data_IF_645212592778
#
_entry.id   IF_645212592778
#
_cell.length_a   1.000
_cell.length_b   1.000
_cell.length_c   1.000
_cell.angle_alpha   90.00
_cell.angle_beta   90.00
_cell.angle_gamma   90.00
#
_symmetry.space_group_name_H-M   'P 1'
#
loop_
_entity.id
_entity.type
_entity.pdbx_description
1 polymer ?
#
# COMPACT_ATOMS: atom_id res chain seq x y z
N UNK A 1 1.08 13.87 -1.83
CA UNK A 1 -0.46 13.19 -1.54
C UNK A 1 0.40 11.66 -0.99
N UNK A 2 0.82 10.33 -1.87
CA UNK A 2 0.67 9.76 -0.79
C UNK A 2 1.48 9.48 0.57
N UNK A 3 1.89 10.07 0.97
CA UNK A 3 2.79 10.45 2.14
C UNK A 3 1.79 11.12 3.05
N UNK A 4 0.68 12.12 2.67
CA UNK A 4 -0.11 12.43 3.27
C UNK A 4 -1.44 11.30 3.13
N UNK A 5 -1.84 10.65 2.48
CA UNK A 5 -2.60 9.14 2.93
C UNK A 5 -2.18 8.57 3.63
N UNK A 6 -0.67 7.76 3.97
CA UNK A 6 0.04 7.15 4.30
C UNK A 6 -0.17 7.64 5.86
N UNK A 7 -0.06 8.71 6.08
CA UNK A 7 -0.19 9.66 7.36
C UNK A 7 -1.50 9.49 7.97
N UNK A 8 -2.39 10.12 6.95
CA UNK A 8 -4.05 9.85 7.71
C UNK A 8 -4.01 8.55 8.06
N UNK A 9 -4.03 7.29 7.94
CA UNK A 9 -4.00 5.69 7.82
C UNK A 9 -3.22 5.43 9.14
N UNK A 10 -2.07 6.08 9.61
CA UNK A 10 -1.55 5.67 10.40
C UNK A 10 -1.94 6.70 11.65
N UNK A 11 -2.65 8.13 11.45
CA UNK A 11 -3.22 8.34 12.46
C UNK A 11 -4.51 7.82 12.71
N UNK A 12 -4.94 7.48 11.68
CA UNK A 12 -6.84 6.45 12.08
C UNK A 12 -6.80 5.48 12.78
N UNK A 13 -5.49 4.85 12.39
CA UNK A 13 -5.22 3.12 13.73
C UNK A 13 -4.67 3.51 14.69
N UNK A 14 -4.50 5.18 15.28
CA UNK A 14 -4.33 5.34 16.65
C UNK A 14 -2.16 4.77 16.74
N UNK A 15 -1.43 4.48 15.29
CA UNK A 15 -0.45 3.86 15.86
C UNK A 15 0.35 4.71 16.00
N UNK A 16 1.79 4.84 16.69
CA UNK A 16 2.91 5.38 17.16
C UNK A 16 3.67 5.42 15.91
N UNK A 17 4.51 6.35 15.42
CA UNK A 17 5.43 6.05 14.53
C UNK A 17 6.39 4.84 14.67
N UNK A 18 6.71 4.60 16.03
CA UNK A 18 7.52 3.42 16.52
C UNK A 18 7.32 2.04 16.00
N UNK A 19 5.84 1.63 15.68
CA UNK A 19 4.78 0.81 14.84
C UNK A 19 4.72 0.45 13.56
N UNK A 20 5.37 1.46 12.97
CA UNK A 20 5.59 1.41 11.42
C UNK A 20 7.01 1.04 11.02
N UNK A 21 6.53 -0.15 10.30
CA UNK A 21 7.78 -0.61 9.51
C UNK A 21 7.84 -0.76 8.13
N UNK A 22 8.17 -0.40 7.26
CA UNK A 22 8.67 -0.19 6.26
C UNK A 22 9.72 -0.80 4.98
N UNK A 23 8.91 -1.45 4.23
CA UNK A 23 10.09 -2.32 3.53
C UNK A 23 10.34 -1.86 1.88
N UNK A 24 11.05 -2.00 1.32
CA UNK A 24 11.84 -1.39 0.57
C UNK A 24 11.64 -3.07 -1.23
N UNK A 25 10.42 -3.19 -1.26
CA UNK A 25 10.29 -4.57 -2.23
C UNK A 25 10.86 -4.54 -3.51
N UNK A 26 12.57 -3.69 -3.97
CA UNK A 26 12.96 -3.28 -4.87
C UNK A 26 14.42 -4.48 -4.22
N UNK A 27 14.31 -4.37 -2.51
CA UNK A 27 15.32 -5.06 -1.68
C UNK A 27 14.67 -6.03 -1.19
N UNK A 28 13.93 -6.35 -0.75
CA UNK A 28 13.46 -6.87 0.26
C UNK A 28 12.04 -7.95 -0.36
N UNK A 29 12.12 -9.22 -0.06
CA UNK A 29 11.11 -10.18 -0.13
C UNK A 29 9.94 -9.91 -0.24
N UNK A 30 8.32 -9.82 -0.07
CA UNK A 30 7.05 -9.22 0.50
C UNK A 30 7.08 -10.42 1.62
N UNK A 31 7.45 -11.59 1.51
CA UNK A 31 7.16 -12.63 2.60
C UNK A 31 7.77 -12.49 4.12
N UNK A 32 8.74 -11.49 4.00
CA UNK A 32 9.50 -10.45 5.07
C UNK A 32 8.63 -9.20 5.36
N UNK A 33 7.78 -8.98 4.74
CA UNK A 33 6.43 -8.12 5.28
C UNK A 33 5.70 -8.55 5.67
N UNK A 34 5.00 -9.44 5.45
CA UNK A 34 3.90 -10.41 5.61
C UNK A 34 4.23 -10.82 7.26
N UNK A 35 5.47 -11.64 7.48
CA UNK A 35 6.12 -12.32 8.64
C UNK A 35 5.88 -11.40 9.76
N UNK A 36 6.85 -10.33 9.18
CA UNK A 36 6.69 -8.84 9.79
C UNK A 36 5.03 -8.59 10.14
N UNK A 37 4.54 -8.17 9.56
CA UNK A 37 2.85 -8.19 9.96
C UNK A 37 1.95 -9.04 10.89
N UNK A 38 2.63 -10.44 10.36
CA UNK A 38 1.85 -11.50 11.38
C UNK A 38 2.32 -11.52 13.05
N UNK A 39 3.63 -11.04 12.86
CA UNK A 39 4.55 -10.38 14.26
C UNK A 39 3.18 -9.68 15.66
N UNK A 40 3.35 -10.60 16.58
CA UNK A 40 2.04 -9.58 17.72
C UNK A 40 3.43 -8.60 18.28
N UNK A 41 2.92 -7.54 18.25
CA UNK A 41 3.51 -6.73 19.18
C UNK A 41 3.11 -6.14 20.91
N UNK A 42 3.70 -6.83 21.61
CA UNK A 42 3.11 -7.00 22.95
C UNK A 42 3.30 -5.68 23.57
N UNK A 43 3.16 -4.69 22.89
CA UNK A 43 2.71 -3.00 23.70
C UNK A 43 1.66 -2.56 22.71
N UNK A 44 1.48 -3.19 22.14
CA UNK A 44 0.45 -2.26 21.08
C UNK A 44 -0.48 -2.82 19.92
N UNK A 45 -1.93 -2.20 19.78
CA UNK A 45 -2.80 -3.24 19.00
C UNK A 45 -2.78 -3.33 17.79
N UNK A 46 -2.05 -2.30 17.39
CA UNK A 46 -2.05 -1.99 15.59
C UNK A 46 -0.90 -1.35 14.91
N UNK A 47 -0.13 -2.79 13.98
CA UNK A 47 1.44 -2.56 13.66
C UNK A 47 0.48 -2.41 12.21
N UNK A 48 1.57 -1.41 11.92
CA UNK A 48 1.29 -0.97 10.16
C UNK A 48 2.66 -1.51 9.59
N UNK A 49 2.45 -2.32 8.76
CA UNK A 49 3.35 -2.46 7.73
C UNK A 49 3.24 -1.64 6.12
N UNK A 50 4.78 -1.06 5.56
CA UNK A 50 4.67 -0.10 4.61
C UNK A 50 5.53 -1.21 3.36
N UNK A 51 4.90 -1.77 2.36
CA UNK A 51 5.64 -2.15 1.06
C UNK A 51 5.81 -0.94 0.07
N UNK A 52 7.02 -0.13 0.03
CA UNK A 52 7.06 0.62 -1.04
C UNK A 52 8.01 0.36 -2.67
N UNK A 53 7.81 0.48 -3.62
CA UNK A 53 8.42 -0.38 -4.87
C UNK A 53 7.26 -1.22 -4.98
N UNK A 54 6.52 -1.67 -5.19
CA UNK A 54 5.53 -2.85 -5.24
C UNK A 54 5.75 -2.93 -6.87
N UNK A 55 6.92 -2.70 -7.63
CA UNK A 55 6.78 -3.08 -9.05
C UNK A 55 6.26 -4.26 -9.65
N UNK A 56 6.27 -5.41 -8.53
CA UNK A 56 5.76 -6.70 -9.23
C UNK A 56 4.48 -6.70 -9.27
N UNK A 57 3.58 -5.44 -9.08
CA UNK A 57 2.58 -5.44 -9.14
C UNK A 57 2.11 -4.88 -10.28
N UNK A 58 2.98 -4.74 -11.14
CA UNK A 58 3.26 -3.31 -12.24
C UNK A 58 3.47 -4.34 -13.70
N UNK A 59 3.17 -3.63 -15.11
CA UNK A 59 4.09 -4.44 -16.39
C UNK A 59 5.15 -4.30 -16.41
N UNK A 60 5.85 -3.30 -15.36
CA UNK A 60 7.89 -2.78 -15.89
C UNK A 60 8.52 -4.01 -15.44
N UNK A 61 9.04 -4.72 -16.57
CA UNK A 61 9.94 -5.60 -16.42
C UNK A 61 10.96 -4.76 -16.07
N UNK A 62 11.48 -4.62 -14.67
CA UNK A 62 12.45 -3.95 -13.83
C UNK A 62 13.18 -5.85 -13.28
N UNK A 63 14.65 -6.05 -13.20
CA UNK A 63 15.08 -7.31 -12.56
C UNK A 63 14.58 -7.39 -10.82
N UNK A 64 13.60 -7.97 -10.71
CA UNK A 64 12.40 -8.76 -9.74
C UNK A 64 13.13 -9.38 -9.03
N UNK A 65 12.96 -9.10 -7.51
CA UNK A 65 13.30 -10.70 -6.49
C UNK A 65 12.10 -10.98 -6.94
N UNK A 66 12.30 -12.43 -7.01
CA UNK A 66 11.31 -13.19 -6.89
C UNK A 66 10.23 -13.33 -5.80
N UNK A 67 9.34 -12.61 -5.77
CA UNK A 67 8.89 -12.38 -4.78
C UNK A 67 7.99 -13.56 -4.31
N UNK A 68 7.71 -13.92 -2.72
CA UNK A 68 6.44 -15.10 -2.59
C UNK A 68 5.14 -14.67 -2.62
N UNK A 69 4.53 -14.90 -3.97
CA UNK A 69 3.20 -14.48 -4.32
C UNK A 69 2.39 -14.84 -4.11
N UNK A 70 2.51 -16.55 -3.78
CA UNK A 70 1.85 -17.35 -3.04
C UNK A 70 1.11 -16.93 -1.72
N UNK A 71 1.98 -17.04 -0.55
CA UNK A 71 2.12 -16.30 0.48
C UNK A 71 0.94 -14.72 0.81
N UNK A 72 1.92 -13.95 -0.37
CA UNK A 72 0.69 -12.84 -0.29
C UNK A 72 -0.38 -13.38 -0.45
N UNK A 73 -0.92 -13.91 -1.46
CA UNK A 73 -2.25 -14.09 -2.27
C UNK A 73 -3.02 -14.86 -0.73
N UNK A 74 -2.61 -15.72 0.15
CA UNK A 74 -3.03 -16.43 1.24
C UNK A 74 -3.09 -15.48 2.53
N UNK A 75 -2.38 -14.89 2.66
CA UNK A 75 -2.52 -13.61 3.54
C UNK A 75 -3.56 -12.72 3.15
N UNK A 76 -3.49 -11.87 1.97
CA UNK A 76 -4.84 -10.87 1.74
C UNK A 76 -6.34 -11.42 1.69
N UNK A 77 -6.43 -12.65 1.72
CA UNK A 77 -7.36 -13.80 1.65
C UNK A 77 -8.22 -13.89 2.98
N UNK A 78 -6.83 -13.68 4.31
CA UNK A 78 -6.65 -14.23 5.31
C UNK A 78 -5.79 -13.43 6.54
N UNK A 79 -6.12 -11.60 6.28
CA UNK A 79 -5.19 -11.31 7.25
C UNK A 79 -5.35 -11.43 8.37
N UNK A 80 -4.06 -10.87 8.87
CA UNK A 80 -4.04 -10.77 10.66
C UNK A 80 -4.48 -9.42 11.14
N UNK A 81 -5.85 -9.35 12.05
CA UNK A 81 -7.01 -8.32 12.46
C UNK A 81 -5.82 -7.24 12.86
N UNK A 82 -4.85 -7.14 13.66
CA UNK A 82 -4.19 -6.74 14.80
C UNK A 82 -3.02 -5.11 13.91
N UNK A 83 -2.96 -6.02 12.34
CA UNK A 83 -2.44 -5.50 11.35
C UNK A 83 -2.62 -5.22 10.11
N UNK A 84 -2.16 -3.56 9.76
CA UNK A 84 -2.62 -3.02 8.67
C UNK A 84 -0.88 -3.06 7.38
N UNK A 85 -1.17 -3.82 6.56
CA UNK A 85 -0.21 -4.18 5.76
C UNK A 85 -0.72 -2.54 4.08
N UNK A 86 0.25 -2.02 4.15
CA UNK A 86 0.03 -0.91 2.78
C UNK A 86 1.19 -0.91 1.71
N UNK A 87 0.57 -1.41 0.71
CA UNK A 87 1.41 -1.82 -0.62
C UNK A 87 1.06 -0.09 -1.58
N UNK A 88 2.47 -0.02 -1.52
CA UNK A 88 2.57 1.74 -2.33
C UNK A 88 2.89 1.65 -3.97
N UNK A 89 2.39 1.66 -4.38
CA UNK A 89 2.93 1.75 -5.99
C UNK A 89 3.01 2.84 -6.62
N UNK A 90 4.19 3.77 -7.25
CA UNK A 90 3.86 5.06 -7.73
C UNK A 90 4.25 4.34 -9.09
N UNK A 91 3.59 3.66 -9.93
CA UNK A 91 3.19 3.74 -10.83
C UNK A 91 1.46 3.62 -11.52
N UNK A 92 1.71 4.46 -12.92
CA UNK A 92 0.14 4.64 -13.33
C UNK A 92 -0.60 3.88 -13.29
N UNK A 93 0.07 2.84 -13.51
CA UNK A 93 -1.14 0.84 -14.29
C UNK A 93 -0.62 0.01 -13.88
N UNK A 94 -1.45 -0.95 -12.71
CA UNK A 94 -1.36 -1.96 -12.50
C UNK A 94 -1.51 -3.17 -13.28
N UNK A 95 -1.16 -4.22 -13.29
CA UNK A 95 -0.96 -5.11 -14.59
C UNK A 95 -2.42 -6.11 -14.13
N UNK A 96 -3.55 -5.70 -14.63
CA UNK A 96 -4.64 -6.52 -14.12
C UNK A 96 -4.68 -8.12 -14.78
N UNK A 97 -3.74 -8.52 -15.46
CA UNK A 97 -3.44 -9.76 -15.60
C UNK A 97 -2.68 -10.50 -14.85
N UNK A 98 -2.15 -10.05 -13.81
CA UNK A 98 -1.46 -10.63 -12.44
C UNK A 98 -2.76 -11.40 -11.46
N UNK A 99 -2.64 -12.59 -11.30
CA UNK A 99 -3.16 -13.23 -10.19
C UNK A 99 -3.46 -12.13 -8.94
N UNK A 100 -2.25 -12.18 -8.44
CA UNK A 100 -1.91 -11.30 -7.31
C UNK A 100 -3.01 -10.38 -7.34
N UNK A 101 -2.57 -9.25 -8.39
CA UNK A 101 -3.56 -7.88 -8.09
C UNK A 101 -5.16 -7.88 -8.47
N UNK A 102 -5.97 -9.00 -8.90
CA UNK A 102 -6.99 -9.57 -9.05
C UNK A 102 -7.60 -9.63 -7.46
N UNK A 103 -6.77 -10.42 -6.57
CA UNK A 103 -7.10 -10.73 -5.54
C UNK A 103 -6.96 -9.71 -4.35
N UNK A 104 -5.86 -8.81 -4.73
CA UNK A 104 -5.68 -7.49 -3.66
C UNK A 104 -6.95 -6.67 -4.23
N UNK A 105 -6.89 -6.32 -5.29
CA UNK A 105 -8.24 -5.52 -5.57
C UNK A 105 -9.17 -6.19 -5.11
N UNK A 106 -9.61 -7.37 -4.99
CA UNK A 106 -11.26 -7.93 -3.93
C UNK A 106 -10.93 -7.67 -2.98
N UNK A 107 -9.78 -7.93 -2.21
CA UNK A 107 -9.46 -8.73 -0.40
C UNK A 107 -9.28 -6.96 0.10
N UNK A 108 -8.91 -5.97 -0.43
CA UNK A 108 -7.89 -4.94 -0.10
C UNK A 108 -8.94 -3.33 -0.58
N UNK A 109 -8.76 -2.30 0.32
CA UNK A 109 -9.38 -1.14 -0.07
C UNK A 109 -7.96 -0.69 -0.95
N UNK A 110 -8.38 -0.37 -1.99
CA UNK A 110 -7.54 0.49 -3.06
C UNK A 110 -8.00 2.02 -2.66
N UNK A 111 -6.79 2.85 -2.51
CA UNK A 111 -6.80 4.11 -2.73
C UNK A 111 -6.26 4.47 -4.11
N UNK A 112 -6.84 5.18 -4.67
CA UNK A 112 -5.58 6.40 -6.34
C UNK A 112 -5.45 7.22 -6.00
N UNK A 113 -4.65 8.09 -5.49
CA UNK A 113 -4.16 9.20 -5.62
C UNK A 113 -3.28 10.02 -6.91
N UNK A 114 -4.18 10.61 -7.45
CA UNK A 114 -3.87 11.05 -8.43
C UNK A 114 -3.41 12.37 -8.59
N UNK A 115 -2.16 13.34 -9.62
CA UNK A 115 -2.10 14.67 -9.72
C UNK A 115 -3.11 15.14 -9.96
N UNK A 116 -3.17 16.92 -9.60
CA UNK A 116 -3.73 17.94 -10.27
C UNK A 116 -3.20 18.30 -11.50
N UNK A 117 -3.85 18.54 -12.62
CA UNK A 117 -3.70 19.26 -13.83
C UNK A 117 -3.63 20.32 -13.48
N UNK A 118 -2.67 21.36 -13.95
CA UNK A 118 -2.31 22.20 -13.73
C UNK A 118 -3.81 23.67 -13.83
N UNK A 119 -4.52 23.44 -14.61
CA UNK A 119 -5.52 24.11 -15.11
C UNK A 119 -6.35 23.91 -13.69
N UNK A 120 -6.79 22.60 -12.95
CA UNK A 120 -8.01 22.51 -12.05
C UNK A 120 -7.13 23.28 -10.24
N UNK A 121 -5.82 23.81 -10.68
CA UNK A 121 -5.40 24.27 -9.22
C UNK A 121 -6.05 25.50 -8.62
N UNK A 122 -6.77 26.14 -9.33
CA UNK A 122 -7.69 27.22 -8.94
C UNK A 122 -8.65 26.87 -8.21
N UNK A 123 -9.43 25.62 -9.07
CA UNK A 123 -11.10 25.09 -8.01
C UNK A 123 -9.93 24.03 -7.07
N UNK A 124 -9.31 23.80 -6.73
CA UNK A 124 -8.54 22.96 -5.47
C UNK A 124 -8.37 23.69 -4.61
N UNK A 125 -7.87 24.83 -4.74
CA UNK A 125 -7.74 25.79 -3.73
C UNK A 125 -8.87 26.54 -3.14
N UNK A 126 -9.91 26.37 -4.05
CA UNK A 126 -11.26 27.11 -3.72
C UNK A 126 -12.17 25.90 -2.73
N UNK A 127 -11.99 24.73 -3.29
CA UNK A 127 -12.95 23.61 -2.93
C UNK A 127 -11.83 22.77 -2.12
N UNK A 128 -11.76 22.83 -1.04
CA UNK A 128 -11.17 21.92 -0.03
C UNK A 128 -11.59 20.61 0.11
N UNK A 129 -12.75 19.93 -1.28
CA UNK A 129 -13.14 18.35 -1.09
C UNK A 129 -12.84 17.67 -2.22
N UNK A 130 -11.75 18.02 -3.49
CA UNK A 130 -11.37 17.47 -4.38
C UNK A 130 -10.15 16.87 -4.41
N UNK A 131 -9.83 15.58 -3.78
CA UNK A 131 -8.46 15.38 -3.85
C UNK A 131 -8.27 14.42 -5.40
N UNK A 132 -7.10 15.35 -6.19
CA UNK A 132 -7.07 14.86 -7.27
C UNK A 132 -5.42 14.73 -7.52
N UNK A 133 -5.29 13.61 -7.72
CA UNK A 133 -3.44 13.26 -7.52
C UNK A 133 -3.12 12.72 -8.56
N UNK A 134 -1.50 12.27 -8.54
CA UNK A 134 -0.98 11.13 -9.94
C UNK A 134 -1.72 9.87 -9.56
N UNK A 135 -1.48 9.17 -10.75
CA UNK A 135 -1.63 7.55 -10.29
C UNK A 135 -1.11 6.36 -9.73
N UNK A 136 -1.53 6.82 -8.52
CA UNK A 136 -0.24 5.99 -7.35
C UNK A 136 -1.46 5.29 -6.48
N UNK A 137 -1.25 3.95 -6.40
CA UNK A 137 -2.18 2.91 -5.97
C UNK A 137 -1.96 2.92 -4.33
N UNK A 138 -2.45 2.55 -3.70
CA UNK A 138 -2.10 2.28 -2.17
C UNK A 138 -3.49 1.38 -1.56
N UNK A 139 -2.69 -0.30 -1.00
CA UNK A 139 -3.61 -1.05 -1.12
C UNK A 139 -3.44 -1.33 0.35
N UNK A 140 -4.87 -1.13 1.15
CA UNK A 140 -4.69 -1.54 2.25
C UNK A 140 -5.12 -3.11 2.87
N UNK A 141 -4.54 -3.69 3.10
CA UNK A 141 -5.20 -4.62 3.99
C UNK A 141 -5.28 -4.92 5.13
N UNK A 142 -6.94 -5.40 5.64
CA UNK A 142 -6.83 -5.47 7.03
C UNK A 142 -7.61 -6.68 7.39
#
# INVERSE_FOLDING_TARGET
LIDKEIKNIINKFNSSMENVARYNLDESNVREAIEDACTISMFETNKIVICEKCNFLTGENKKEINHDIDSLIKYVNNPFSDSVLIFVVRNPKLDERKKVVKELKKCSKVIECKTIENYNLNNYILTKRTYIGLLHYCYLTR
#
